data_IF_789277823459
#
_entry.id   IF_789277823459
#
_cell.length_a   1.000
_cell.length_b   1.000
_cell.length_c   1.000
_cell.angle_alpha   90.00
_cell.angle_beta   90.00
_cell.angle_gamma   90.00
#
_symmetry.space_group_name_H-M   'P 1'
#
loop_
_entity.id
_entity.type
_entity.pdbx_description
1 polymer ?
#
# COMPACT_ATOMS: atom_id res chain seq x y z
N UNK A 1 21.54 10.70 -31.81
CA UNK A 1 22.07 8.94 -31.55
C UNK A 1 21.05 8.20 -31.48
N UNK A 2 21.10 6.69 -32.25
CA UNK A 2 19.98 6.29 -31.90
C UNK A 2 20.77 4.48 -31.11
N UNK A 3 19.63 4.20 -30.48
CA UNK A 3 20.05 2.95 -29.67
C UNK A 3 19.98 1.67 -30.01
N UNK A 4 21.54 1.35 -29.88
CA UNK A 4 21.82 -0.01 -30.60
C UNK A 4 20.90 -1.36 -29.83
N UNK A 5 19.81 -1.07 -28.57
CA UNK A 5 19.58 -2.19 -28.48
C UNK A 5 17.94 -1.78 -28.72
N UNK A 6 16.94 -0.98 -28.94
CA UNK A 6 15.73 -0.62 -29.14
C UNK A 6 15.48 0.06 -30.42
N UNK A 7 16.26 0.86 -31.05
CA UNK A 7 16.38 1.54 -32.36
C UNK A 7 15.77 2.73 -32.35
N UNK A 8 15.49 3.16 -31.20
CA UNK A 8 14.97 4.70 -30.70
C UNK A 8 15.92 5.58 -30.93
N UNK A 9 14.92 6.89 -31.56
CA UNK A 9 15.92 7.87 -32.10
C UNK A 9 15.98 8.84 -30.26
N UNK A 10 17.64 8.84 -29.92
CA UNK A 10 18.12 9.51 -28.74
C UNK A 10 18.55 11.47 -29.38
N UNK A 11 18.28 11.85 -28.21
CA UNK A 11 19.44 13.43 -28.31
C UNK A 11 20.65 13.32 -28.41
N UNK A 12 21.42 13.80 -29.00
CA UNK A 12 22.79 13.99 -29.07
C UNK A 12 23.56 14.16 -27.82
N UNK A 13 24.47 13.17 -27.29
CA UNK A 13 25.24 13.05 -25.79
C UNK A 13 23.95 12.79 -24.63
N UNK A 14 22.84 12.60 -25.06
CA UNK A 14 22.03 11.77 -23.93
C UNK A 14 22.33 10.32 -23.33
N UNK A 15 22.86 10.04 -22.07
CA UNK A 15 23.77 8.70 -21.55
C UNK A 15 22.81 7.37 -21.73
N UNK A 16 21.94 7.71 -21.26
CA UNK A 16 20.65 6.50 -21.73
C UNK A 16 19.32 6.69 -22.78
N UNK A 17 18.83 5.77 -23.06
CA UNK A 17 17.69 5.48 -24.20
C UNK A 17 16.69 5.89 -23.51
N UNK A 18 16.09 7.16 -23.62
CA UNK A 18 14.68 7.44 -23.19
C UNK A 18 13.53 6.76 -23.28
N UNK A 19 13.74 5.66 -24.30
CA UNK A 19 12.83 5.15 -24.59
C UNK A 19 12.50 3.27 -23.36
N UNK A 20 13.97 2.99 -23.29
CA UNK A 20 13.86 1.80 -23.26
C UNK A 20 15.07 1.62 -22.04
N UNK A 21 15.69 2.86 -21.46
CA UNK A 21 16.75 2.66 -20.60
C UNK A 21 17.86 2.12 -20.52
N UNK A 22 18.30 1.95 -21.76
CA UNK A 22 19.36 0.77 -22.26
C UNK A 22 20.62 2.35 -22.38
N UNK A 23 21.97 2.22 -21.91
CA UNK A 23 23.14 3.33 -21.83
C UNK A 23 23.18 3.35 -23.16
N UNK A 24 23.85 4.67 -23.68
CA UNK A 24 24.09 4.92 -25.21
C UNK A 24 25.48 5.39 -24.82
N UNK A 25 26.28 5.09 -25.51
CA UNK A 25 27.95 5.21 -26.02
C UNK A 25 27.96 6.40 -25.87
N UNK A 26 28.65 7.33 -25.11
CA UNK A 26 29.05 8.93 -25.28
C UNK A 26 30.42 8.52 -26.09
N UNK A 27 30.30 8.89 -27.40
CA UNK A 27 31.30 9.07 -28.12
C UNK A 27 32.35 10.99 -27.75
N UNK A 28 33.30 10.64 -26.83
CA UNK A 28 34.06 11.70 -26.09
C UNK A 28 34.65 12.49 -27.37
N UNK A 29 34.38 13.88 -27.21
CA UNK A 29 35.82 14.49 -28.29
C UNK A 29 36.58 15.05 -27.45
N UNK A 30 38.03 14.24 -27.94
CA UNK A 30 39.45 14.98 -27.49
C UNK A 30 39.93 16.13 -27.05
N UNK A 31 40.68 16.80 -26.14
CA UNK A 31 40.60 18.02 -26.22
C UNK A 31 41.82 18.53 -25.48
N UNK A 32 42.87 18.94 -25.34
CA UNK A 32 43.85 19.38 -24.18
C UNK A 32 43.45 20.32 -22.89
N UNK A 33 44.70 20.45 -22.01
CA UNK A 33 44.38 21.73 -21.05
C UNK A 33 45.05 22.70 -20.94
N UNK A 34 44.77 24.03 -20.63
CA UNK A 34 45.61 25.28 -20.19
C UNK A 34 44.56 26.26 -19.46
N UNK A 35 45.25 26.54 -18.00
CA UNK A 35 45.01 27.85 -17.32
C UNK A 35 44.00 28.75 -17.26
N UNK A 36 43.74 28.31 -16.04
CA UNK A 36 43.62 29.46 -14.61
C UNK A 36 43.37 31.04 -14.78
N UNK A 37 42.54 31.61 -14.43
CA UNK A 37 42.09 33.03 -13.91
C UNK A 37 40.92 33.17 -13.58
N UNK A 38 40.32 33.73 -12.38
CA UNK A 38 39.60 34.52 -11.43
C UNK A 38 40.24 35.88 -10.98
N UNK A 39 39.42 37.05 -10.30
CA UNK A 39 38.03 37.36 -10.76
C UNK A 39 38.02 38.76 -10.76
N UNK A 40 36.68 39.36 -11.88
CA UNK A 40 36.42 40.73 -11.66
C UNK A 40 34.84 40.42 -11.41
N UNK A 41 34.14 41.15 -10.71
CA UNK A 41 32.98 41.34 -9.92
C UNK A 41 32.37 43.12 -10.98
N UNK A 42 31.46 42.99 -11.41
CA UNK A 42 30.71 44.53 -11.20
C UNK A 42 29.15 43.92 -12.10
N UNK A 43 28.07 44.75 -11.13
CA UNK A 43 26.50 44.21 -11.07
C UNK A 43 26.27 45.36 -12.58
N UNK A 44 24.77 44.86 -13.23
CA UNK A 44 23.94 45.64 -13.54
C UNK A 44 22.45 44.74 -14.10
N UNK A 45 21.57 45.79 -13.04
CA UNK A 45 20.46 45.07 -13.40
C UNK A 45 19.14 45.56 -14.16
N UNK A 46 18.10 44.91 -14.75
CA UNK A 46 16.90 45.48 -15.48
C UNK A 46 16.57 44.48 -16.75
N UNK A 47 15.55 43.88 -16.99
CA UNK A 47 14.36 43.90 -16.23
C UNK A 47 13.06 43.10 -17.33
N UNK A 48 11.94 42.91 -17.01
CA UNK A 48 11.15 42.15 -17.53
C UNK A 48 10.70 41.06 -17.62
N UNK A 49 9.60 40.49 -16.71
CA UNK A 49 8.45 40.17 -17.35
C UNK A 49 8.27 38.47 -18.59
N UNK A 50 7.89 37.01 -17.91
CA UNK A 50 6.67 36.61 -18.89
C UNK A 50 6.87 35.41 -18.24
N UNK A 51 5.20 35.27 -17.72
CA UNK A 51 4.84 34.37 -16.97
C UNK A 51 4.86 32.86 -18.00
N UNK A 52 4.69 31.45 -17.02
CA UNK A 52 4.06 30.61 -17.32
C UNK A 52 4.27 29.75 -15.74
N UNK A 53 2.89 29.41 -15.38
CA UNK A 53 2.60 28.20 -14.33
C UNK A 53 3.27 27.08 -15.00
N UNK A 54 2.87 26.06 -14.04
CA UNK A 54 2.63 24.47 -14.07
C UNK A 54 4.38 23.49 -14.35
N UNK A 55 4.29 22.54 -13.29
CA UNK A 55 3.44 21.76 -12.62
C UNK A 55 4.48 21.69 -11.55
N UNK A 56 3.31 21.41 -10.40
CA UNK A 56 3.74 21.18 -9.18
C UNK A 56 2.40 20.38 -9.26
N UNK A 57 2.00 19.24 -9.58
CA UNK A 57 0.85 18.35 -9.71
C UNK A 57 1.02 17.41 -10.19
N UNK A 58 1.25 15.92 -9.44
CA UNK A 58 0.33 14.61 -9.46
C UNK A 58 0.95 13.82 -8.39
N UNK A 59 1.88 13.92 -7.79
CA UNK A 59 2.52 13.67 -6.35
C UNK A 59 1.65 13.90 -5.11
N UNK A 60 2.28 15.58 -4.98
CA UNK A 60 1.72 15.93 -4.03
C UNK A 60 -0.03 16.09 -3.79
N UNK A 61 -1.10 15.55 -5.33
CA UNK A 61 -2.25 15.90 -5.12
C UNK A 61 -2.64 14.58 -4.93
N UNK A 62 -1.76 13.50 -5.18
CA UNK A 62 -2.51 11.66 -5.04
C UNK A 62 -1.74 11.84 -3.15
N UNK A 63 -0.79 12.05 -2.87
CA UNK A 63 -0.50 12.28 -1.22
C UNK A 63 -2.03 13.00 -0.06
N UNK A 64 -2.18 14.65 -1.25
CA UNK A 64 -3.12 15.09 -0.46
C UNK A 64 -4.60 14.41 -0.87
N UNK A 65 -4.92 13.69 -1.93
CA UNK A 65 -5.93 13.39 -1.94
C UNK A 65 -6.50 12.17 -0.67
N UNK A 66 -5.32 11.92 -0.77
CA UNK A 66 -5.22 10.33 0.03
C UNK A 66 -5.57 10.89 1.35
N UNK A 67 -4.26 11.54 1.86
CA UNK A 67 -4.65 12.29 3.25
C UNK A 67 -6.19 12.94 3.52
N UNK A 68 -6.79 13.62 2.49
CA UNK A 68 -7.67 14.16 2.32
C UNK A 68 -9.25 13.15 2.50
N UNK A 69 -8.80 12.03 2.44
CA UNK A 69 -9.49 11.09 1.89
C UNK A 69 -9.54 9.95 3.61
N UNK A 70 -8.58 10.02 3.83
CA UNK A 70 -8.04 9.56 5.42
C UNK A 70 -8.61 10.62 5.94
N UNK A 71 -8.70 11.97 5.96
CA UNK A 71 -9.19 12.95 6.91
C UNK A 71 -10.66 13.03 6.66
N UNK A 72 -11.45 12.45 5.52
CA UNK A 72 -12.79 12.68 5.47
C UNK A 72 -13.18 11.15 5.87
N UNK A 73 -12.57 10.47 5.59
CA UNK A 73 -13.42 8.78 6.63
C UNK A 73 -12.86 9.17 7.99
N UNK A 74 -11.96 10.22 8.80
CA UNK A 74 -11.88 10.13 10.33
C UNK A 74 -12.84 11.08 10.55
N UNK A 75 -12.77 12.37 9.87
CA UNK A 75 -13.74 12.81 10.02
C UNK A 75 -15.72 13.00 9.71
N UNK A 76 -15.65 11.52 8.85
CA UNK A 76 -16.97 10.41 8.89
C UNK A 76 -16.88 9.52 10.04
N UNK A 77 -15.94 9.70 10.95
CA UNK A 77 -15.79 8.03 11.93
C UNK A 77 -16.39 7.03 11.61
N UNK A 78 -15.76 6.77 10.10
CA UNK A 78 -15.89 5.46 9.84
C UNK A 78 -14.90 4.83 9.44
N UNK A 79 -14.39 3.54 8.94
CA UNK A 79 -13.27 3.00 8.21
C UNK A 79 -14.25 2.51 6.72
N UNK A 80 -14.02 2.92 5.56
CA UNK A 80 -14.40 1.86 4.54
C UNK A 80 -13.82 0.40 4.29
N UNK A 81 -14.90 -0.25 3.14
CA UNK A 81 -14.28 -1.54 2.80
C UNK A 81 -13.18 -1.66 2.32
N UNK A 82 -12.41 -0.93 1.85
CA UNK A 82 -11.02 -1.29 0.95
C UNK A 82 -10.35 -0.99 1.68
N UNK A 83 -10.54 0.53 2.43
CA UNK A 83 -9.22 0.47 3.52
C UNK A 83 -9.06 -0.66 4.70
N UNK A 84 -10.69 -1.20 5.15
CA UNK A 84 -10.45 -2.19 6.38
C UNK A 84 -9.84 -3.37 5.67
N UNK A 85 -9.62 -3.82 4.42
CA UNK A 85 -8.35 -4.86 3.44
C UNK A 85 -7.44 -4.51 3.47
N UNK A 86 -7.07 -3.22 2.81
CA UNK A 86 -5.56 -3.07 2.76
C UNK A 86 -5.24 -2.91 4.41
N UNK A 87 -5.72 -2.30 5.25
CA UNK A 87 -5.25 -2.26 6.76
C UNK A 87 -5.33 -3.64 7.40
N UNK A 88 -5.98 -4.85 6.87
CA UNK A 88 -5.87 -6.18 7.09
C UNK A 88 -4.08 -6.76 6.59
N UNK A 89 -3.64 -6.05 5.50
CA UNK A 89 -2.20 -6.33 4.94
C UNK A 89 -1.13 -5.99 5.52
N UNK A 90 -1.29 -4.37 6.14
CA UNK A 90 -0.68 -3.76 6.85
C UNK A 90 -0.29 -4.69 7.73
N UNK A 91 -1.56 -4.89 8.81
CA UNK A 91 -1.13 -5.25 10.08
C UNK A 91 -0.62 -6.84 10.21
N UNK A 92 -1.36 -7.38 8.85
CA UNK A 92 -0.23 -8.49 9.02
C UNK A 92 0.96 -8.77 8.58
N UNK A 93 1.64 -7.82 7.79
CA UNK A 93 2.90 -7.64 7.04
C UNK A 93 3.97 -6.64 8.71
N UNK A 94 3.65 -6.08 9.19
CA UNK A 94 3.79 -5.63 10.04
C UNK A 94 3.88 -6.33 11.34
N UNK A 95 3.18 -7.43 11.50
CA UNK A 95 2.84 -8.06 13.01
C UNK A 95 2.32 -6.95 13.76
N UNK A 96 1.20 -6.39 13.82
CA UNK A 96 0.46 -5.18 14.68
C UNK A 96 -0.59 -5.90 15.18
N UNK A 97 -0.37 -6.76 16.03
CA UNK A 97 -1.38 -7.16 16.96
C UNK A 97 -2.83 -6.35 17.19
N UNK A 98 -2.41 -5.27 17.83
CA UNK A 98 -3.35 -4.34 17.77
C UNK A 98 -4.20 -3.56 16.95
N UNK A 99 -3.19 -3.83 15.68
CA UNK A 99 -4.14 -3.48 14.80
C UNK A 99 -5.14 -4.51 13.85
N UNK A 100 -4.52 -6.09 14.31
CA UNK A 100 -5.53 -6.79 13.57
C UNK A 100 -6.65 -7.10 14.71
N UNK A 101 -6.65 -6.62 16.07
CA UNK A 101 -7.24 -6.52 16.96
C UNK A 101 -8.54 -5.66 16.62
N UNK A 102 -8.28 -4.45 16.31
CA UNK A 102 -9.30 -3.34 15.55
C UNK A 102 -9.97 -3.58 14.08
N UNK A 103 -9.22 -4.89 13.42
CA UNK A 103 -10.44 -5.00 12.15
C UNK A 103 -11.04 -6.16 12.97
N UNK A 104 -11.59 -6.36 14.03
CA UNK A 104 -12.37 -7.48 14.46
C UNK A 104 -13.67 -6.55 15.10
N UNK A 105 -15.08 -6.90 14.90
CA UNK A 105 -15.46 -6.40 15.40
C UNK A 105 -15.99 -6.67 17.16
N UNK A 106 -16.06 -5.89 18.18
CA UNK A 106 -15.58 -5.50 19.17
C UNK A 106 -16.62 -6.59 20.34
N UNK A 107 -17.82 -6.40 19.42
CA UNK A 107 -18.88 -7.41 20.30
C UNK A 107 -18.81 -8.77 19.56
N UNK A 108 -17.73 -9.41 18.71
CA UNK A 108 -17.45 -10.29 18.38
C UNK A 108 -16.13 -10.87 18.81
N UNK A 109 -15.23 -9.98 19.75
CA UNK A 109 -14.14 -10.72 20.30
C UNK A 109 -15.07 -10.82 22.05
N UNK A 110 -15.88 -10.05 22.19
CA UNK A 110 -16.42 -10.41 24.04
C UNK A 110 -17.25 -11.45 23.61
N UNK A 111 -17.92 -11.72 22.39
CA UNK A 111 -19.04 -13.40 22.47
C UNK A 111 -17.87 -14.27 22.63
N UNK A 112 -16.21 -13.86 21.99
CA UNK A 112 -15.50 -15.23 21.75
C UNK A 112 -15.28 -15.74 23.29
N UNK A 113 -14.97 -14.17 24.12
CA UNK A 113 -14.48 -14.42 25.29
C UNK A 113 -14.96 -14.68 26.63
N UNK A 114 -16.22 -14.97 26.09
CA UNK A 114 -17.54 -15.40 27.01
C UNK A 114 -17.90 -16.82 26.87
N UNK A 115 -17.69 -17.18 25.64
CA UNK A 115 -17.45 -18.85 24.94
C UNK A 115 -16.50 -19.49 25.36
N UNK A 116 -15.37 -19.18 25.42
CA UNK A 116 -13.80 -19.93 25.72
C UNK A 116 -13.37 -19.66 27.06
N UNK A 117 -13.84 -18.70 27.55
CA UNK A 117 -13.36 -18.12 29.06
C UNK A 117 -12.11 -17.62 29.35
N UNK A 118 -11.79 -17.44 28.34
CA UNK A 118 -10.11 -16.49 28.40
C UNK A 118 -10.71 -15.15 28.86
N UNK A 119 -10.12 -14.29 29.42
CA UNK A 119 -9.79 -12.87 29.61
C UNK A 119 -9.73 -12.15 28.35
N UNK A 120 -9.60 -10.75 28.46
CA UNK A 120 -9.25 -10.25 27.10
C UNK A 120 -8.02 -10.26 26.99
N UNK A 121 -7.53 -9.95 28.51
CA UNK A 121 -5.88 -10.22 28.36
C UNK A 121 -5.06 -10.96 27.70
N UNK A 122 -5.94 -12.46 28.25
CA UNK A 122 -4.98 -13.85 27.79
C UNK A 122 -4.83 -13.79 25.75
N UNK A 123 -6.65 -12.99 26.00
CA UNK A 123 -6.21 -13.13 24.11
C UNK A 123 -5.14 -11.91 23.70
N UNK A 124 -5.42 -11.02 24.04
CA UNK A 124 -4.29 -10.18 23.99
C UNK A 124 -2.77 -10.40 24.12
N UNK A 125 -2.25 -11.25 24.54
CA UNK A 125 -0.80 -11.94 25.09
C UNK A 125 -0.84 -13.40 23.92
N UNK A 126 -1.75 -13.81 23.43
CA UNK A 126 -2.08 -15.10 22.32
C UNK A 126 -1.83 -14.15 21.02
N UNK A 127 -2.51 -13.25 20.94
CA UNK A 127 -2.25 -11.87 19.56
C UNK A 127 -0.37 -11.51 19.51
N UNK A 128 -0.34 -11.18 20.72
CA UNK A 128 1.32 -10.58 20.74
C UNK A 128 2.00 -11.63 20.51
N UNK A 129 2.05 -13.04 20.89
CA UNK A 129 3.02 -14.31 20.72
C UNK A 129 2.66 -14.14 19.28
N UNK A 130 1.82 -14.29 18.45
CA UNK A 130 1.52 -15.09 17.44
C UNK A 130 2.50 -13.93 16.09
N UNK A 131 1.73 -12.59 16.36
CA UNK A 131 2.61 -11.33 15.89
C UNK A 131 4.22 -11.76 16.01
N UNK A 132 4.73 -12.05 17.56
CA UNK A 132 6.10 -11.66 17.29
C UNK A 132 6.89 -13.20 16.17
N UNK A 133 5.87 -14.39 16.63
CA UNK A 133 6.28 -14.99 15.81
C UNK A 133 6.29 -15.20 14.37
N UNK A 134 5.54 -14.38 13.38
CA UNK A 134 5.46 -14.21 12.52
C UNK A 134 6.62 -12.83 12.13
N UNK A 135 6.67 -12.01 13.13
CA UNK A 135 7.54 -10.89 12.88
C UNK A 135 8.89 -11.66 12.93
N UNK A 136 9.42 -12.74 13.63
CA UNK A 136 10.46 -13.03 13.59
C UNK A 136 10.67 -14.15 11.71
N UNK A 137 9.41 -14.90 11.48
CA UNK A 137 9.52 -15.05 10.09
C UNK A 137 9.53 -14.38 8.90
N UNK A 138 8.97 -13.07 9.23
CA UNK A 138 9.42 -12.11 8.22
C UNK A 138 11.11 -11.84 8.56
N UNK A 139 11.64 -11.61 9.43
CA UNK A 139 12.47 -10.80 9.38
C UNK A 139 13.84 -12.07 9.01
N UNK A 140 13.24 -13.25 8.95
CA UNK A 140 13.98 -14.13 8.51
C UNK A 140 14.28 -14.14 6.91
N UNK A 141 13.06 -13.42 6.42
CA UNK A 141 13.56 -13.73 4.98
C UNK A 141 14.03 -12.16 4.78
N UNK A 142 14.04 -10.84 5.39
CA UNK A 142 14.75 -9.86 5.21
C UNK A 142 16.46 -10.18 5.48
N UNK A 143 16.53 -11.15 6.26
CA UNK A 143 18.01 -11.52 6.33
C UNK A 143 18.45 -12.77 5.46
N UNK A 144 17.52 -12.98 4.44
CA UNK A 144 18.41 -13.22 3.56
C UNK A 144 19.17 -12.52 2.27
N UNK A 145 18.54 -11.56 2.26
CA UNK A 145 19.79 -10.07 1.84
C UNK A 145 18.90 -9.76 0.16
N UNK A 146 17.48 -10.63 -0.07
CA UNK A 146 16.47 -10.29 -0.82
C UNK A 146 15.52 -9.46 -0.62
N UNK A 147 15.92 -8.35 -0.75
CA UNK A 147 14.70 -7.31 -0.22
C UNK A 147 13.80 -7.62 -1.45
N UNK A 148 12.54 -8.19 -0.64
CA UNK A 148 11.53 -8.40 -1.14
C UNK A 148 10.74 -7.09 -0.72
N UNK A 149 10.32 -6.21 -1.82
CA UNK A 149 8.82 -5.79 -2.18
C UNK A 149 7.91 -6.08 -2.70
N UNK A 150 7.01 -5.74 -0.95
CA UNK A 150 5.38 -6.27 -1.46
C UNK A 150 4.51 -5.40 -1.09
N UNK A 151 3.80 -5.12 -2.35
CA UNK A 151 2.73 -3.99 -2.51
C UNK A 151 1.29 -4.97 -2.44
N UNK A 152 0.37 -3.94 -1.80
CA UNK A 152 -1.14 -4.52 -1.83
C UNK A 152 -1.80 -3.13 -2.29
N UNK A 153 -2.88 -3.72 -2.76
CA UNK A 153 -4.19 -2.55 -3.52
C UNK A 153 -5.50 -3.18 -3.50
N UNK A 154 -6.38 -2.36 -2.91
CA UNK A 154 -7.75 -2.92 -3.21
C UNK A 154 -7.96 -2.41 -4.60
N UNK A 155 -8.51 -3.69 -5.28
CA UNK A 155 -8.65 -3.29 -7.39
C UNK A 155 -10.47 -3.30 -7.43
N UNK A 156 -11.01 -4.15 -6.63
CA UNK A 156 -12.63 -4.14 -6.66
C UNK A 156 -12.87 -4.22 -5.10
N UNK A 157 -14.35 -4.10 -5.24
CA UNK A 157 -15.13 -4.25 -3.73
C UNK A 157 -16.90 -4.66 -4.82
N UNK A 158 -16.81 -6.12 -4.14
CA UNK A 158 -17.95 -6.50 -4.71
C UNK A 158 -19.45 -6.68 -3.86
N UNK A 159 -20.32 -6.48 -3.86
CA UNK A 159 -21.44 -6.09 -2.88
C UNK A 159 -21.80 -7.92 -2.59
N UNK A 160 -22.37 -8.22 -1.80
CA UNK A 160 -22.88 -9.63 -1.14
C UNK A 160 -24.48 -9.45 -1.94
N UNK A 161 -24.46 -11.06 -2.33
CA UNK A 161 -26.31 -11.44 -2.70
C UNK A 161 -26.76 -10.81 -1.26
N UNK A 162 -27.77 -10.59 -2.31
CA UNK A 162 -29.47 -9.88 -0.58
C UNK A 162 -29.61 -11.42 0.25
N UNK A 163 -29.48 -12.47 -0.77
CA UNK A 163 -30.01 -13.77 0.08
C UNK A 163 -28.40 -14.15 0.96
N UNK A 164 -27.76 -14.07 0.57
CA UNK A 164 -26.44 -14.27 1.36
C UNK A 164 -25.94 -13.13 2.16
N UNK A 165 -26.31 -12.24 2.50
CA UNK A 165 -26.10 -10.96 3.08
C UNK A 165 -27.05 -11.52 4.30
N UNK A 166 -28.32 -11.99 4.32
CA UNK A 166 -29.67 -12.27 5.04
C UNK A 166 -29.17 -13.64 6.24
N UNK A 167 -28.34 -14.58 5.18
CA UNK A 167 -28.34 -15.95 6.09
C UNK A 167 -26.43 -15.06 6.97
N UNK A 168 -25.69 -14.26 6.56
CA UNK A 168 -24.65 -13.90 7.53
C UNK A 168 -25.49 -12.85 7.97
N UNK A 169 -26.51 -12.09 8.25
CA UNK A 169 -26.99 -11.39 9.43
C UNK A 169 -27.21 -12.04 10.39
N UNK A 170 -27.91 -13.35 10.16
CA UNK A 170 -28.82 -14.08 10.98
C UNK A 170 -27.49 -14.63 11.93
N UNK A 171 -26.54 -14.90 11.50
CA UNK A 171 -24.93 -15.66 11.83
C UNK A 171 -24.70 -14.61 12.80
N UNK A 172 -24.34 -13.96 12.51
CA UNK A 172 -23.71 -12.54 13.24
C UNK A 172 -24.97 -12.14 14.25
N UNK A 173 -26.44 -11.79 14.17
CA UNK A 173 -26.98 -11.83 15.65
C UNK A 173 -27.12 -12.81 16.67
N UNK A 174 -26.41 -13.78 16.22
CA UNK A 174 -26.28 -14.79 17.03
C UNK A 174 -24.99 -14.17 18.45
N UNK A 175 -24.75 -13.61 17.50
CA UNK A 175 -23.41 -13.43 18.18
C UNK A 175 -23.43 -12.29 18.99
N UNK A 176 -24.35 -11.36 18.80
CA UNK A 176 -24.83 -10.16 19.19
C UNK A 176 -24.14 -8.84 18.46
N UNK A 177 -23.92 -9.31 17.08
CA UNK A 177 -23.60 -8.14 16.01
C UNK A 177 -24.23 -7.92 14.85
N UNK A 178 -24.37 -6.77 15.26
CA UNK A 178 -25.50 -6.22 13.75
C UNK A 178 -24.75 -5.61 12.42
N UNK A 179 -24.57 -6.54 11.32
CA UNK A 179 -24.29 -6.37 10.40
C UNK A 179 -25.37 -5.78 9.36
N UNK A 180 -25.05 -4.41 8.84
CA UNK A 180 -25.73 -3.84 8.12
C UNK A 180 -25.46 -4.05 6.60
N UNK A 181 -24.34 -4.08 6.12
CA UNK A 181 -23.89 -4.60 4.68
C UNK A 181 -22.17 -5.43 4.42
N UNK A 182 -22.05 -6.22 3.66
CA UNK A 182 -21.08 -7.13 3.59
C UNK A 182 -20.60 -6.82 2.30
N UNK A 183 -19.55 -7.27 2.07
CA UNK A 183 -18.65 -7.03 0.59
C UNK A 183 -17.67 -8.26 0.67
N UNK A 184 -17.22 -8.40 -0.49
CA UNK A 184 -15.80 -9.12 -0.92
C UNK A 184 -14.92 -7.88 -1.51
N UNK A 185 -13.50 -7.26 -0.95
CA UNK A 185 -13.00 -6.83 -1.26
C UNK A 185 -11.83 -7.52 -2.49
N UNK A 186 -11.32 -7.66 -3.75
CA UNK A 186 -10.62 -7.74 -4.57
C UNK A 186 -9.02 -7.23 -4.04
N UNK A 187 -7.63 -7.87 -3.18
CA UNK A 187 -6.93 -7.18 -3.15
C UNK A 187 -5.68 -7.77 -3.62
N UNK A 188 -5.36 -6.76 -4.99
CA UNK A 188 -3.80 -7.43 -5.87
C UNK A 188 -2.74 -6.92 -4.71
N UNK A 189 -2.08 -8.43 -4.64
CA UNK A 189 -1.08 -8.71 -4.02
C UNK A 189 0.09 -8.77 -4.64
N UNK A 190 1.58 -8.08 -4.68
CA UNK A 190 2.72 -8.11 -5.67
C UNK A 190 3.87 -8.31 -4.89
N UNK A 191 4.16 -9.84 -5.41
CA UNK A 191 5.31 -9.71 -4.81
C UNK A 191 6.59 -9.53 -5.31
N UNK A 192 7.88 -9.20 -5.39
CA UNK A 192 9.04 -8.83 -6.06
C UNK A 192 10.16 -8.82 -5.31
N UNK A 193 10.75 -10.09 -5.98
CA UNK A 193 12.24 -10.54 -5.66
C UNK A 193 13.19 -9.89 -6.56
N UNK A 194 13.95 -9.09 -6.62
CA UNK A 194 14.88 -8.50 -7.80
C UNK A 194 16.06 -9.19 -7.57
N UNK A 195 16.73 -10.44 -6.84
CA UNK A 195 17.71 -11.63 -6.73
C UNK A 195 17.27 -11.85 -7.70
N UNK A 196 16.39 -12.83 -7.81
CA UNK A 196 15.64 -13.96 -8.11
C UNK A 196 15.01 -13.93 -9.44
N UNK A 197 14.81 -12.67 -10.02
CA UNK A 197 13.76 -12.12 -10.69
C UNK A 197 12.33 -12.41 -11.00
N UNK A 198 11.93 -12.41 -9.52
CA UNK A 198 10.82 -12.66 -9.38
C UNK A 198 9.73 -11.46 -9.18
N UNK A 199 8.45 -11.46 -10.11
CA UNK A 199 7.91 -9.86 -9.90
C UNK A 199 6.10 -10.62 -10.26
N UNK A 200 5.91 -11.35 -9.46
CA UNK A 200 3.99 -11.92 -9.78
C UNK A 200 3.53 -11.11 -9.01
N UNK A 201 2.01 -10.66 -9.19
CA UNK A 201 1.49 -11.13 -8.96
C UNK A 201 -0.34 -11.88 -8.36
N UNK A 202 -1.20 -11.85 -7.68
CA UNK A 202 -2.09 -12.36 -7.17
C UNK A 202 -3.44 -11.54 -6.39
N UNK A 203 -4.58 -12.21 -7.18
CA UNK A 203 -5.76 -11.17 -6.36
C UNK A 203 -5.97 -12.07 -4.94
N UNK A 204 -6.69 -11.71 -3.94
CA UNK A 204 -7.03 -12.43 -2.83
C UNK A 204 -8.29 -11.16 -2.10
N UNK A 205 -9.29 -12.34 -1.99
CA UNK A 205 -10.73 -12.13 -1.25
C UNK A 205 -10.65 -11.95 -0.08
N UNK A 206 -10.79 -10.47 -0.22
CA UNK A 206 -11.31 -10.59 1.49
C UNK A 206 -12.27 -9.98 1.97
N UNK A 207 -13.58 -10.77 2.47
CA UNK A 207 -14.81 -10.42 2.94
C UNK A 207 -14.40 -9.50 3.92
N UNK A 208 -15.69 -8.42 4.14
CA UNK A 208 -15.59 -7.68 5.03
C UNK A 208 -17.11 -7.10 5.29
N UNK A 209 -17.22 -6.74 6.79
CA UNK A 209 -18.49 -6.70 7.53
C UNK A 209 -18.75 -5.25 7.53
N UNK A 210 -20.00 -4.57 7.63
CA UNK A 210 -20.23 -3.29 8.31
C UNK A 210 -21.19 -3.85 9.43
N UNK A 211 -20.44 -2.72 10.52
CA UNK A 211 -20.97 -2.97 11.87
C UNK A 211 -21.29 -1.31 12.32
N UNK A 212 -22.42 -0.77 12.70
CA UNK A 212 -22.37 0.40 12.98
C UNK A 212 -21.87 1.67 11.57
N UNK A 213 -21.04 2.13 11.49
CA UNK A 213 -20.48 3.04 10.24
C UNK A 213 -19.29 2.93 10.40
N UNK A 214 -18.29 1.39 10.41
CA UNK A 214 -17.41 0.83 10.56
C UNK A 214 -17.10 -0.40 9.60
N UNK A 215 -16.04 -0.92 8.85
CA UNK A 215 -15.86 -1.91 8.08
C UNK A 215 -15.11 -2.91 8.91
N UNK A 216 -15.44 -3.80 8.98
CA UNK A 216 -14.50 -5.04 9.71
C UNK A 216 -14.25 -6.27 9.03
N UNK A 217 -13.17 -6.60 8.98
CA UNK A 217 -12.91 -8.54 8.48
C UNK A 217 -13.80 -9.01 8.88
N UNK A 218 -14.31 -10.08 7.94
CA UNK A 218 -15.21 -11.06 8.13
C UNK A 218 -14.13 -12.24 8.81
N UNK A 219 -13.74 -12.43 9.98
CA UNK A 219 -13.29 -13.58 9.95
C UNK A 219 -13.53 -14.94 10.05
N UNK A 220 -14.98 -15.01 9.93
CA UNK A 220 -15.91 -16.16 10.76
C UNK A 220 -15.74 -17.15 8.55
N UNK A 221 -15.44 -15.76 7.68
CA UNK A 221 -15.91 -16.24 6.19
C UNK A 221 -14.27 -15.86 5.49
N UNK A 222 -12.78 -15.87 6.42
CA UNK A 222 -11.79 -15.54 5.68
C UNK A 222 -11.23 -16.78 5.52
N UNK A 223 -10.72 -16.87 4.24
CA UNK A 223 -10.37 -17.72 3.97
C UNK A 223 -8.91 -18.15 3.11
N UNK A 224 -7.86 -18.92 3.20
CA UNK A 224 -6.82 -18.40 2.83
C UNK A 224 -6.15 -20.22 2.11
#
# INVERSE_FOLDING_TARGET
>A
MYCGKCGAKNEPGAAFCGACGAPLEASTPAGAPVIEGEPVSAQAAGTQDSGKHKKIGIAAVAAVVVVLVIAAVSLLGGRSDTATAERFFDAVFNADAEAIVDLIPPDLIEAAIEESGYSRAEVEEEFQQMASEMSYALGALDSLGDGVDISYNAVDSEEMDPDQLRYLQEQYDALHVDVSDARTVEVELRVQMRSMGLDESTTIDIPVIQVGRSWYIDVTNLNF
#
